data_IF_037253761433
#
_entry.id   IF_037253761433
#
_cell.length_a   1.000
_cell.length_b   1.000
_cell.length_c   1.000
_cell.angle_alpha   90.00
_cell.angle_beta   90.00
_cell.angle_gamma   90.00
#
_symmetry.space_group_name_H-M   'P 1'
#
loop_
_entity.id
_entity.type
_entity.pdbx_description
1 polymer ?
#
# COMPACT_ATOMS: atom_id res chain seq x y z
N UNK A 1 -30.98 -8.26 18.95
CA UNK A 1 -29.65 -7.22 18.23
C UNK A 1 -29.85 -6.10 18.01
N UNK A 2 -28.83 -5.44 18.37
CA UNK A 2 -28.43 -3.68 18.34
C UNK A 2 -28.96 -3.37 17.06
N UNK A 3 -29.48 -2.34 16.88
CA UNK A 3 -29.36 -1.59 15.47
C UNK A 3 -28.01 -1.37 15.14
N UNK A 4 -27.78 -1.28 14.07
CA UNK A 4 -26.48 -0.79 13.74
C UNK A 4 -26.22 0.62 14.34
N UNK A 5 -25.07 1.67 14.70
CA UNK A 5 -25.40 2.83 14.31
C UNK A 5 -24.96 3.83 13.04
N UNK A 6 -25.97 4.23 12.48
CA UNK A 6 -26.55 5.00 11.38
C UNK A 6 -24.33 5.49 10.63
N UNK A 7 -24.14 4.76 9.74
CA UNK A 7 -22.97 5.35 8.61
C UNK A 7 -23.14 6.05 7.50
N UNK A 8 -23.06 7.04 6.97
CA UNK A 8 -23.04 7.90 5.76
C UNK A 8 -21.74 7.93 5.08
N UNK A 9 -21.26 7.17 4.29
CA UNK A 9 -20.01 6.83 3.04
C UNK A 9 -19.97 7.67 2.32
N UNK A 10 -18.93 8.51 2.55
CA UNK A 10 -18.71 9.49 1.79
C UNK A 10 -18.86 10.74 2.45
N UNK A 11 -19.49 11.05 3.25
CA UNK A 11 -20.03 12.23 3.76
C UNK A 11 -18.76 13.17 3.94
N UNK A 12 -19.38 14.44 4.05
CA UNK A 12 -18.03 15.62 4.02
C UNK A 12 -17.30 15.71 5.38
N UNK A 13 -17.73 15.23 6.67
CA UNK A 13 -16.96 15.34 7.94
C UNK A 13 -17.42 14.27 8.42
N UNK A 14 -16.37 13.71 9.58
CA UNK A 14 -16.40 12.42 10.62
C UNK A 14 -17.99 12.70 11.25
N UNK A 15 -18.67 13.54 11.74
CA UNK A 15 -19.72 13.55 12.75
C UNK A 15 -20.96 13.31 11.87
N UNK A 16 -21.17 13.86 10.33
CA UNK A 16 -22.16 13.23 9.55
C UNK A 16 -22.09 11.88 9.28
N UNK A 17 -20.81 11.34 8.93
CA UNK A 17 -20.42 10.64 7.98
C UNK A 17 -20.58 9.44 9.59
N UNK A 18 -21.03 9.46 10.85
CA UNK A 18 -20.90 8.62 11.60
C UNK A 18 -19.72 7.69 12.13
N UNK A 19 -19.61 7.32 13.29
CA UNK A 19 -17.90 6.50 13.67
C UNK A 19 -17.88 4.95 13.21
N UNK A 20 -17.37 4.12 12.78
CA UNK A 20 -16.96 2.86 12.54
C UNK A 20 -17.20 2.33 13.80
N UNK A 21 -18.09 1.69 13.83
CA UNK A 21 -18.05 0.79 15.41
C UNK A 21 -18.21 -0.58 15.18
N UNK A 22 -17.16 -1.02 15.94
CA UNK A 22 -16.70 -2.69 15.57
C UNK A 22 -16.98 -3.38 16.71
N UNK A 23 -17.17 -4.94 16.94
CA UNK A 23 -16.98 -5.46 17.70
C UNK A 23 -15.88 -5.31 18.61
N UNK A 24 -16.64 -5.55 20.20
CA UNK A 24 -18.02 -6.29 20.70
C UNK A 24 -18.56 -5.23 20.69
N UNK A 25 -18.46 -3.70 20.61
CA UNK A 25 -19.82 -2.79 21.04
C UNK A 25 -20.94 -3.07 20.23
N UNK A 26 -22.60 -2.57 21.38
CA UNK A 26 -23.89 -3.19 20.81
C UNK A 26 -23.67 -1.60 19.42
N UNK A 27 -24.52 -2.12 18.77
CA UNK A 27 -24.67 -1.36 17.84
C UNK A 27 -23.38 -1.35 16.56
N UNK A 28 -22.38 -2.08 16.87
CA UNK A 28 -21.81 -2.36 15.61
C UNK A 28 -22.48 -1.65 14.05
N UNK A 29 -22.01 -1.22 13.18
CA UNK A 29 -21.93 -1.39 11.72
C UNK A 29 -20.75 -1.66 11.04
N UNK A 30 -19.99 -2.60 11.33
CA UNK A 30 -18.65 -3.41 11.07
C UNK A 30 -18.54 -4.60 11.01
N UNK A 31 -18.28 -5.20 9.71
CA UNK A 31 -17.78 -6.90 10.30
C UNK A 31 -16.44 -6.88 10.54
N UNK A 32 -16.04 -7.66 11.67
CA UNK A 32 -14.22 -8.03 12.42
C UNK A 32 -14.02 -6.76 13.06
N UNK A 33 -12.83 -6.40 13.30
CA UNK A 33 -12.63 -5.96 14.73
C UNK A 33 -11.22 -4.82 14.25
N UNK A 34 -10.90 -3.68 14.86
CA UNK A 34 -9.82 -3.34 14.58
C UNK A 34 -8.43 -3.63 14.55
N UNK A 35 -7.38 -3.42 13.80
CA UNK A 35 -6.34 -4.29 13.83
C UNK A 35 -6.49 -5.85 14.02
N UNK A 36 -7.25 -6.32 12.98
CA UNK A 36 -7.81 -7.36 12.59
C UNK A 36 -6.39 -8.34 12.01
N UNK A 37 -5.67 -8.10 11.73
CA UNK A 37 -4.01 -8.63 11.46
C UNK A 37 -3.41 -9.52 12.66
N UNK A 38 -3.88 -8.80 13.77
CA UNK A 38 -3.12 -8.71 14.68
C UNK A 38 -4.33 -9.38 16.27
N UNK A 39 -5.40 -9.43 15.53
CA UNK A 39 -6.88 -10.39 16.35
C UNK A 39 -6.18 -11.27 17.13
N UNK A 40 -5.97 -12.20 16.78
CA UNK A 40 -5.21 -13.46 17.60
C UNK A 40 -4.66 -13.28 18.59
N UNK A 41 -3.15 -12.18 18.49
CA UNK A 41 -2.24 -11.61 19.70
C UNK A 41 -2.53 -10.77 20.57
N UNK A 42 -4.42 -10.29 19.67
CA UNK A 42 -4.97 -9.31 21.36
C UNK A 42 -5.73 -10.42 22.03
N UNK A 43 -6.20 -11.20 21.36
CA UNK A 43 -6.86 -12.45 21.80
C UNK A 43 -6.30 -13.21 22.55
N UNK A 44 -5.01 -13.62 22.70
CA UNK A 44 -4.25 -14.63 23.78
C UNK A 44 -3.58 -13.44 24.54
N UNK A 45 -3.51 -12.06 24.15
CA UNK A 45 -3.02 -11.07 25.79
C UNK A 45 -4.09 -11.29 26.57
N UNK A 46 -5.19 -11.26 26.16
CA UNK A 46 -6.33 -11.15 27.43
C UNK A 46 -6.42 -12.39 27.64
N UNK A 47 -6.43 -13.64 27.37
CA UNK A 47 -6.49 -15.38 27.64
C UNK A 47 -5.15 -15.06 28.69
N UNK A 48 -3.97 -14.57 28.44
CA UNK A 48 -3.26 -14.53 29.35
C UNK A 48 -2.54 -13.64 30.92
N UNK A 49 -4.01 -12.63 30.43
CA UNK A 49 -3.85 -11.76 31.81
C UNK A 49 -2.87 -10.36 31.36
N UNK A 50 -2.33 -10.42 30.11
CA UNK A 50 -1.58 -9.90 29.78
C UNK A 50 -2.34 -8.30 29.23
N UNK A 51 -3.60 -8.65 28.77
CA UNK A 51 -4.45 -7.13 28.36
C UNK A 51 -5.35 -7.24 29.13
N UNK A 52 -6.35 -6.42 29.98
CA UNK A 52 -8.01 -6.67 30.47
C UNK A 52 -8.67 -6.59 29.50
N UNK A 53 -9.64 -7.53 29.48
CA UNK A 53 -10.59 -7.29 28.39
C UNK A 53 -11.31 -6.45 28.40
N UNK A 54 -11.24 -5.32 29.21
CA UNK A 54 -12.29 -4.32 29.29
C UNK A 54 -11.17 -3.47 29.03
N UNK A 55 -9.79 -3.32 28.58
CA UNK A 55 -9.28 -2.16 28.52
C UNK A 55 -9.94 -1.21 27.58
N UNK A 56 -9.62 0.27 28.40
CA UNK A 56 -9.79 1.39 27.18
C UNK A 56 -8.54 1.54 26.98
N UNK A 57 -8.53 2.31 26.38
CA UNK A 57 -7.40 3.00 25.22
C UNK A 57 -7.31 4.35 25.77
N UNK A 58 -6.48 5.23 25.84
CA UNK A 58 -6.00 6.48 25.95
C UNK A 58 -5.36 7.01 25.13
N UNK A 59 -5.91 7.92 24.62
CA UNK A 59 -5.86 8.55 23.21
C UNK A 59 -5.34 9.77 23.70
N UNK A 60 -4.95 10.01 25.00
CA UNK A 60 -4.34 11.62 25.38
C UNK A 60 -3.48 12.04 24.19
N UNK A 61 -2.96 13.12 24.29
CA UNK A 61 -1.90 13.18 23.05
C UNK A 61 -1.66 12.85 22.18
N UNK A 62 -2.49 12.00 21.33
CA UNK A 62 -2.24 10.58 20.03
C UNK A 62 -2.98 11.44 19.06
N UNK A 63 -3.07 12.91 18.52
CA UNK A 63 -3.53 13.60 17.72
C UNK A 63 -1.90 13.50 16.63
N UNK A 64 -2.38 13.90 15.68
CA UNK A 64 -1.78 13.33 14.26
C UNK A 64 -0.72 14.96 14.12
N UNK A 65 0.41 14.41 14.34
CA UNK A 65 1.68 15.65 14.24
C UNK A 65 1.75 16.50 12.85
N UNK A 66 1.03 15.97 12.19
CA UNK A 66 0.46 16.93 10.77
C UNK A 66 -0.69 16.83 10.46
N UNK A 67 -1.32 18.03 9.91
CA UNK A 67 -3.08 17.62 9.53
C UNK A 67 -2.69 17.49 8.11
N UNK A 68 -3.41 16.33 7.74
CA UNK A 68 -4.08 16.16 6.50
C UNK A 68 -5.55 16.19 6.42
N UNK A 69 -5.95 16.70 5.26
CA UNK A 69 -6.67 17.21 4.44
C UNK A 69 -8.07 18.00 5.21
N UNK A 70 -9.08 17.68 5.52
CA UNK A 70 -9.63 16.74 4.37
C UNK A 70 -9.80 17.56 2.75
N UNK A 71 -9.85 16.71 1.88
CA UNK A 71 -9.54 16.31 0.41
C UNK A 71 -10.91 16.63 0.02
N UNK A 72 -11.27 17.23 -1.34
CA UNK A 72 -12.66 16.99 -1.94
C UNK A 72 -12.67 15.42 -2.45
N UNK A 73 -11.61 15.01 -2.44
CA UNK A 73 -11.94 13.51 -2.69
C UNK A 73 -12.32 12.81 -1.53
N UNK A 74 -12.38 13.03 -0.27
CA UNK A 74 -12.97 12.02 0.85
C UNK A 74 -14.73 11.95 0.64
N UNK A 75 -14.42 12.68 0.38
CA UNK A 75 -16.55 12.92 -0.22
C UNK A 75 -17.08 13.08 -1.26
N UNK A 76 -15.95 12.49 -1.95
CA UNK A 76 -16.55 12.20 -3.36
C UNK A 76 -16.86 10.77 -3.53
N UNK A 77 -17.89 10.07 -4.14
CA UNK A 77 -18.47 8.73 -4.66
C UNK A 77 -17.19 7.90 -4.91
N UNK A 78 -17.04 6.50 -3.99
CA UNK A 78 -16.52 5.54 -4.37
C UNK A 78 -14.54 5.51 -4.65
N UNK A 79 -14.17 6.93 -4.04
CA UNK A 79 -12.94 7.47 -4.30
C UNK A 79 -12.26 6.72 -3.35
N UNK A 80 -12.53 6.94 -1.95
CA UNK A 80 -12.18 6.32 -0.86
C UNK A 80 -13.01 5.06 -0.15
N UNK A 81 -12.43 4.07 -0.55
CA UNK A 81 -13.28 2.08 -0.25
C UNK A 81 -12.53 1.50 0.60
N UNK A 82 -10.98 1.44 0.79
CA UNK A 82 -10.84 0.24 1.43
C UNK A 82 -9.64 1.12 2.76
N UNK A 83 -9.97 2.18 3.14
CA UNK A 83 -9.89 2.32 4.72
C UNK A 83 -10.59 3.72 4.93
N UNK A 84 -10.94 3.77 6.24
CA UNK A 84 -11.69 5.08 6.78
C UNK A 84 -10.96 6.54 6.74
N UNK A 85 -11.19 7.22 5.92
CA UNK A 85 -10.64 8.63 5.51
C UNK A 85 -10.85 9.67 6.49
N UNK A 86 -11.77 9.56 7.95
CA UNK A 86 -11.32 10.04 8.54
C UNK A 86 -10.45 9.34 10.16
N UNK A 87 -9.70 8.11 9.76
CA UNK A 87 -9.90 7.21 10.56
C UNK A 87 -8.62 8.07 11.87
N UNK A 88 -7.73 8.32 11.40
CA UNK A 88 -6.60 9.89 11.86
C UNK A 88 -7.32 10.63 12.61
N UNK A 89 -8.25 11.06 12.81
CA UNK A 89 -8.92 12.15 13.29
C UNK A 89 -10.38 11.23 14.72
N UNK A 90 -10.43 10.33 14.79
CA UNK A 90 -11.48 9.31 15.50
C UNK A 90 -11.24 9.89 16.75
N UNK A 91 -10.34 9.83 17.58
CA UNK A 91 -10.20 10.30 18.83
C UNK A 91 -10.26 11.52 19.20
N UNK A 92 -10.56 12.61 18.00
CA UNK A 92 -10.96 13.95 18.72
C UNK A 92 -12.42 13.88 18.05
N UNK A 93 -12.37 13.59 16.87
CA UNK A 93 -14.23 13.65 16.32
C UNK A 93 -15.33 12.65 16.78
N UNK A 94 -14.83 11.98 17.51
CA UNK A 94 -15.80 10.84 18.53
C UNK A 94 -15.09 11.03 20.04
N UNK A 95 -14.69 11.58 20.61
CA UNK A 95 -14.30 11.69 21.85
C UNK A 95 -15.43 11.22 23.05
N UNK A 96 -16.72 12.04 22.89
CA UNK A 96 -17.61 11.74 23.50
C UNK A 96 -17.86 10.17 23.84
N UNK A 97 -18.07 9.85 22.49
CA UNK A 97 -18.73 8.15 22.11
C UNK A 97 -17.75 7.41 22.85
N UNK A 98 -15.93 7.79 22.88
CA UNK A 98 -15.05 6.87 23.63
C UNK A 98 -15.19 6.83 24.80
N UNK A 99 -15.49 8.63 25.70
CA UNK A 99 -15.63 8.24 26.65
C UNK A 99 -16.69 7.43 27.24
N UNK A 100 -17.85 7.62 26.72
CA UNK A 100 -19.05 6.54 26.66
C UNK A 100 -18.84 5.30 27.10
N UNK A 101 -17.49 4.99 26.74
CA UNK A 101 -17.03 3.31 25.90
C UNK A 101 -17.56 2.53 24.97
N UNK A 102 -17.64 3.64 23.79
CA UNK A 102 -18.20 3.01 22.66
C UNK A 102 -16.60 2.34 22.32
N UNK A 103 -16.36 1.01 21.55
CA UNK A 103 -15.13 1.00 20.91
C UNK A 103 -15.02 1.38 19.67
N UNK A 104 -14.17 2.68 19.86
CA UNK A 104 -14.04 3.38 18.44
C UNK A 104 -12.18 3.63 18.44
N UNK A 105 -11.33 2.87 17.68
CA UNK A 105 -10.02 3.14 17.59
C UNK A 105 -9.60 4.18 16.70
N UNK A 106 -9.06 4.98 16.60
CA UNK A 106 -8.03 5.12 15.29
C UNK A 106 -7.93 4.20 14.31
N UNK A 107 -7.79 4.14 12.90
CA UNK A 107 -7.40 3.21 11.55
C UNK A 107 -6.15 3.92 11.02
N UNK A 108 -5.88 5.45 11.53
CA UNK A 108 -4.77 5.44 10.61
C UNK A 108 -4.15 6.52 11.60
N UNK A 109 -2.75 6.60 11.23
CA UNK A 109 -2.11 7.40 12.72
C UNK A 109 -0.86 8.42 11.93
N UNK A 110 -0.18 9.14 12.16
CA UNK A 110 0.88 10.44 11.55
C UNK A 110 1.71 10.91 12.53
N UNK A 111 2.46 10.45 12.25
CA UNK A 111 3.89 10.83 13.31
C UNK A 111 4.97 11.29 12.25
N UNK A 112 6.06 12.08 12.52
CA UNK A 112 7.16 12.50 12.24
C UNK A 112 8.59 11.96 12.62
N UNK A 113 9.73 11.62 11.53
CA UNK A 113 10.67 11.08 12.03
C UNK A 113 11.89 10.78 11.33
N UNK A 114 12.78 10.11 11.45
CA UNK A 114 13.87 10.03 10.56
C UNK A 114 14.18 8.66 9.93
N UNK A 115 14.40 8.20 9.08
CA UNK A 115 14.91 7.02 8.21
C UNK A 115 16.11 7.11 8.02
N UNK A 116 16.86 6.19 8.73
CA UNK A 116 18.66 5.64 8.14
C UNK A 116 18.83 4.84 7.37
N UNK A 117 18.77 5.49 6.48
CA UNK A 117 18.61 3.69 5.21
C UNK A 117 20.22 3.79 4.40
N UNK A 118 20.84 2.81 4.44
CA UNK A 118 22.27 2.59 4.12
C UNK A 118 22.55 2.49 2.61
N UNK A 119 22.15 2.37 2.11
CA UNK A 119 21.74 2.82 0.11
C UNK A 119 21.93 4.52 0.18
N UNK A 120 21.24 5.34 0.77
CA UNK A 120 21.04 6.89 1.37
C UNK A 120 22.40 7.63 1.65
N UNK A 121 23.11 6.50 2.38
CA UNK A 121 24.44 6.94 3.13
C UNK A 121 25.12 6.66 1.97
N UNK A 122 25.44 5.93 1.24
CA UNK A 122 25.90 5.22 0.30
C UNK A 122 26.01 6.17 -1.06
N UNK A 123 24.65 6.23 -1.72
CA UNK A 123 24.28 7.71 -2.61
C UNK A 123 25.32 9.09 -1.99
N UNK A 124 25.17 9.20 -0.91
CA UNK A 124 25.92 10.85 -0.93
C UNK A 124 27.54 10.51 -1.08
N UNK A 125 27.83 9.34 -1.15
CA UNK A 125 29.61 8.96 -0.43
C UNK A 125 29.55 9.23 -2.10
N UNK A 126 28.95 8.56 -3.18
CA UNK A 126 29.29 8.68 -4.25
C UNK A 126 28.67 10.08 -5.11
N UNK A 127 27.75 10.73 -4.59
CA UNK A 127 27.38 12.42 -5.06
C UNK A 127 26.40 11.97 -6.06
N UNK A 128 25.60 10.61 -5.81
CA UNK A 128 24.26 10.45 -6.61
C UNK A 128 23.25 11.79 -5.55
N UNK A 129 23.41 11.49 -4.43
CA UNK A 129 22.32 12.61 -3.70
C UNK A 129 23.40 13.52 -2.71
N UNK A 130 22.47 14.78 -2.72
CA UNK A 130 23.50 15.73 -1.88
C UNK A 130 22.39 16.63 -0.60
N UNK A 131 23.33 16.79 0.30
CA UNK A 131 22.62 17.28 1.77
C UNK A 131 21.68 18.47 1.10
N UNK A 132 20.98 18.57 2.05
CA UNK A 132 20.20 19.83 2.34
C UNK A 132 20.00 20.13 3.31
N UNK A 133 20.05 19.87 4.38
CA UNK A 133 19.78 19.71 5.94
C UNK A 133 18.56 19.55 6.18
N UNK A 134 17.40 19.92 5.82
CA UNK A 134 15.94 19.60 5.65
C UNK A 134 15.70 18.32 5.72
N UNK A 135 15.71 18.07 4.52
CA UNK A 135 15.08 16.96 4.23
C UNK A 135 16.38 15.18 4.47
N UNK A 136 17.32 15.73 3.86
CA UNK A 136 18.79 15.11 3.63
C UNK A 136 19.72 15.54 4.51
N UNK A 137 19.70 14.40 5.68
CA UNK A 137 21.07 15.35 6.67
C UNK A 137 22.42 14.84 6.21
N UNK A 138 23.55 15.35 6.02
CA UNK A 138 25.23 15.35 6.04
C UNK A 138 24.66 14.02 6.13
N UNK A 139 24.81 12.95 7.19
CA UNK A 139 24.85 11.83 7.78
C UNK A 139 24.23 10.46 7.13
N UNK A 140 23.52 11.26 6.10
CA UNK A 140 22.16 10.33 5.44
C UNK A 140 21.22 10.31 5.81
N UNK A 141 20.53 10.59 7.31
CA UNK A 141 19.46 10.48 7.48
C UNK A 141 18.47 11.20 6.66
N UNK A 142 17.08 10.86 6.41
CA UNK A 142 15.91 11.13 5.84
C UNK A 142 14.72 11.85 6.62
N UNK A 143 14.80 12.94 6.60
CA UNK A 143 13.27 13.44 7.21
C UNK A 143 11.89 13.32 6.55
N UNK A 144 11.03 12.28 7.84
CA UNK A 144 9.89 11.76 6.75
C UNK A 144 8.40 12.46 8.07
N UNK A 145 7.50 12.53 6.84
CA UNK A 145 6.14 12.30 7.87
C UNK A 145 6.10 10.66 7.64
N UNK A 146 6.08 10.12 8.72
CA UNK A 146 5.19 8.55 8.26
C UNK A 146 3.60 8.59 8.53
N UNK A 147 3.45 7.39 8.09
CA UNK A 147 1.33 7.23 7.64
C UNK A 147 1.24 5.72 7.90
N UNK A 148 0.25 5.50 8.75
CA UNK A 148 0.62 4.14 8.86
C UNK A 148 -1.66 4.22 8.99
N UNK A 149 -2.08 3.12 8.07
CA UNK A 149 -3.39 3.01 7.49
C UNK A 149 -3.76 1.58 7.52
N UNK A 150 -4.71 1.50 8.64
CA UNK A 150 -5.45 -0.10 8.56
C UNK A 150 -6.45 0.06 7.59
N UNK A 151 -6.70 -1.45 7.18
CA UNK A 151 -8.42 -1.70 5.86
C UNK A 151 -9.18 -1.21 6.97
N UNK A 152 -10.12 -0.67 6.47
CA UNK A 152 -11.33 -0.34 6.35
C UNK A 152 -12.62 -0.30 4.93
N UNK A 153 -12.76 -1.62 4.53
CA UNK A 153 -13.66 -1.48 3.57
C UNK A 153 -15.01 -1.38 3.29
N UNK A 154 -15.07 -0.17 2.55
CA UNK A 154 -16.95 -0.40 2.17
C UNK A 154 -17.18 -1.30 0.87
N UNK A 155 -18.18 -2.39 1.77
CA UNK A 155 -18.06 -3.06 0.48
C UNK A 155 -18.83 -3.17 -0.63
N UNK A 156 -19.79 -2.59 -0.67
CA UNK A 156 -20.43 -1.22 -1.88
C UNK A 156 -19.95 -1.23 -2.98
N UNK A 157 -18.65 -0.26 -2.43
CA UNK A 157 -17.86 0.38 -3.36
C UNK A 157 -16.72 -0.35 -3.82
N UNK A 158 -16.08 -1.43 -2.71
CA UNK A 158 -15.24 -2.24 -3.58
C UNK A 158 -15.87 -3.29 -4.67
N UNK A 159 -17.37 -4.16 -4.45
CA UNK A 159 -17.92 -4.86 -5.37
C UNK A 159 -18.13 -3.66 -6.97
N UNK A 160 -18.42 -2.59 -7.16
CA UNK A 160 -18.79 -1.88 -8.10
C UNK A 160 -17.10 -1.53 -8.40
N UNK A 161 -15.96 -1.48 -8.04
CA UNK A 161 -15.23 -1.28 -8.70
C UNK A 161 -14.25 -2.11 -8.63
N UNK A 162 -14.30 -3.51 -8.71
CA UNK A 162 -13.93 -4.25 -9.32
C UNK A 162 -15.18 -5.04 -10.36
N UNK A 163 -16.19 -4.26 -10.52
CA UNK A 163 -17.42 -5.28 -11.28
C UNK A 163 -18.00 -6.32 -11.24
N UNK A 164 -18.32 -6.38 -9.69
CA UNK A 164 -18.68 -7.93 -9.10
C UNK A 164 -20.31 -7.52 -8.33
N UNK A 165 -21.10 -8.25 -8.63
CA UNK A 165 -22.15 -8.61 -7.81
C UNK A 165 -21.55 -9.05 -6.31
N UNK A 166 -22.15 -7.73 -5.36
CA UNK A 166 -21.97 -7.61 -3.76
C UNK A 166 -21.91 -9.10 -3.30
N UNK A 167 -22.98 -9.34 -3.84
CA UNK A 167 -23.12 -10.62 -2.96
C UNK A 167 -22.73 -11.77 -3.09
N UNK A 168 -22.20 -12.44 -4.12
CA UNK A 168 -21.15 -13.12 -4.98
C UNK A 168 -19.81 -12.85 -4.38
N UNK A 169 -19.46 -11.42 -4.52
CA UNK A 169 -18.17 -11.07 -3.71
C UNK A 169 -17.87 -11.21 -1.89
N UNK A 170 -19.19 -11.09 -1.17
CA UNK A 170 -19.18 -11.04 0.14
C UNK A 170 -19.19 -12.49 0.27
N UNK A 171 -20.24 -13.48 -0.49
CA UNK A 171 -19.78 -15.17 -0.26
C UNK A 171 -18.70 -15.20 -0.69
N UNK A 172 -18.04 -15.42 -1.77
CA UNK A 172 -16.41 -16.10 -1.87
C UNK A 172 -15.50 -15.06 -1.15
N UNK A 173 -15.64 -13.84 -0.18
CA UNK A 173 -14.65 -14.20 1.12
C UNK A 173 -15.18 -14.61 2.21
N UNK A 174 -16.13 -15.20 2.68
CA UNK A 174 -16.65 -16.04 3.97
C UNK A 174 -16.03 -17.79 3.41
N UNK A 175 -15.96 -17.90 2.14
CA UNK A 175 -15.88 -19.39 1.49
C UNK A 175 -14.17 -19.47 1.68
N UNK A 176 -13.54 -18.67 1.20
CA UNK A 176 -12.25 -18.44 0.72
C UNK A 176 -11.29 -17.81 2.29
N UNK A 177 -12.08 -17.66 3.14
CA UNK A 177 -11.79 -17.42 4.76
C UNK A 177 -12.08 -18.24 5.47
N UNK A 178 -12.62 -19.86 4.82
CA UNK A 178 -12.86 -20.99 5.67
C UNK A 178 -14.11 -21.13 6.41
N UNK A 179 -15.60 -20.12 6.06
CA UNK A 179 -16.30 -19.63 7.02
C UNK A 179 -15.98 -18.84 7.88
N UNK A 180 -14.53 -17.79 8.05
CA UNK A 180 -14.32 -16.64 8.84
C UNK A 180 -15.42 -15.23 9.09
N UNK A 181 -15.92 -14.11 9.85
CA UNK A 181 -16.92 -13.78 9.21
C UNK A 181 -18.30 -14.20 8.53
N UNK A 182 -18.76 -15.00 8.95
CA UNK A 182 -20.16 -15.30 8.49
C UNK A 182 -21.31 -14.20 8.41
N UNK A 183 -21.36 -13.02 8.77
CA UNK A 183 -21.81 -11.86 8.52
C UNK A 183 -21.60 -11.25 7.76
N UNK A 184 -21.02 -11.50 6.66
CA UNK A 184 -20.54 -10.95 5.02
C UNK A 184 -21.61 -11.13 4.62
N UNK A 185 -22.51 -12.23 4.64
CA UNK A 185 -23.46 -12.72 4.40
C UNK A 185 -24.93 -12.89 5.03
N UNK A 186 -24.51 -12.99 6.52
CA UNK A 186 -25.74 -13.15 7.27
C UNK A 186 -26.09 -11.43 7.23
N UNK A 187 -25.60 -10.50 7.13
CA UNK A 187 -26.07 -8.93 7.35
C UNK A 187 -25.15 -8.39 6.58
N UNK A 188 -26.16 -7.76 5.40
CA UNK A 188 -26.11 -7.28 4.14
C UNK A 188 -26.24 -6.20 4.43
N UNK A 189 -27.53 -5.53 5.93
CA UNK A 189 -27.35 -4.64 5.89
C UNK A 189 -25.63 -3.57 6.77
N UNK A 190 -24.84 -4.61 7.55
CA UNK A 190 -23.29 -3.92 7.36
C UNK A 190 -22.41 -3.91 6.35
N UNK A 191 -22.16 -2.68 5.99
CA UNK A 191 -21.68 -2.20 4.79
C UNK A 191 -20.22 -2.19 4.83
N UNK A 192 -19.66 -2.45 5.61
CA UNK A 192 -18.11 -1.97 6.29
C UNK A 192 -17.67 -3.59 7.03
N UNK A 193 -16.27 -3.71 6.04
CA UNK A 193 -15.62 -4.84 6.80
C UNK A 193 -14.17 -4.58 6.96
N UNK A 194 -13.69 -4.88 8.31
CA UNK A 194 -12.28 -4.70 8.32
C UNK A 194 -11.42 -5.72 8.18
N UNK A 195 -11.02 -6.38 6.98
CA UNK A 195 -9.77 -7.10 6.72
C UNK A 195 -9.16 -7.70 7.72
N UNK A 196 -8.51 -9.02 8.33
CA UNK A 196 -7.45 -9.55 8.94
C UNK A 196 -6.14 -9.29 8.11
N UNK A 197 -5.88 -8.39 7.52
CA UNK A 197 -4.84 -8.29 6.80
C UNK A 197 -3.84 -7.20 6.83
N UNK A 198 -2.44 -7.19 6.14
CA UNK A 198 -1.95 -6.26 5.84
C UNK A 198 -2.63 -4.30 5.97
N UNK A 199 -1.60 -3.69 6.89
CA UNK A 199 -2.30 -2.22 5.98
C UNK A 199 -1.03 -1.86 4.47
N UNK A 200 -1.38 -0.55 4.93
CA UNK A 200 -0.27 0.48 3.98
C UNK A 200 0.37 1.47 5.01
N UNK A 201 1.72 1.48 5.06
CA UNK A 201 2.62 2.54 5.61
C UNK A 201 2.90 3.65 4.30
N UNK A 202 2.78 4.91 4.77
CA UNK A 202 3.10 5.97 3.52
C UNK A 202 3.82 6.75 4.56
N UNK A 203 5.11 7.15 3.33
CA UNK A 203 6.46 8.07 4.24
C UNK A 203 6.46 9.19 2.85
N UNK A 204 6.29 10.02 3.58
CA UNK A 204 6.31 12.03 3.06
C UNK A 204 7.39 12.30 2.85
N UNK A 205 7.98 13.01 2.03
CA UNK A 205 9.73 13.33 1.56
C UNK A 205 9.73 15.18 1.03
N UNK A 206 9.45 15.97 2.14
CA UNK A 206 10.03 17.40 1.86
C UNK A 206 8.40 18.12 2.99
N UNK A 207 7.38 18.98 2.44
CA UNK A 207 6.68 19.85 3.44
C UNK A 207 5.10 19.01 3.26
N UNK A 208 4.05 18.37 4.22
CA UNK A 208 3.11 17.99 4.22
C UNK A 208 2.37 18.99 3.40
N UNK A 209 2.67 20.50 4.00
CA UNK A 209 1.22 20.92 3.28
C UNK A 209 1.11 21.90 1.96
N UNK A 210 1.89 21.13 1.21
CA UNK A 210 2.14 20.90 -0.16
C UNK A 210 0.92 19.55 -0.66
N UNK A 211 0.07 18.81 0.04
CA UNK A 211 -0.38 17.93 -0.01
C UNK A 211 -2.46 18.84 -1.09
N UNK A 212 -2.30 18.71 -1.72
CA UNK A 212 -3.73 18.52 -2.44
C UNK A 212 -3.51 19.83 -3.25
N UNK A 213 -2.75 20.54 -3.74
CA UNK A 213 -2.32 21.73 -4.23
C UNK A 213 -2.08 21.34 -5.74
N UNK A 214 -2.36 22.07 -6.48
CA UNK A 214 -2.50 21.80 -7.99
C UNK A 214 -1.27 22.37 -8.74
N UNK A 215 -0.09 23.06 -8.13
CA UNK A 215 1.21 22.87 -8.02
C UNK A 215 1.83 21.93 -8.02
N UNK A 216 1.66 21.78 -7.34
CA UNK A 216 3.03 20.60 -6.60
C UNK A 216 3.44 19.47 -7.25
N UNK A 217 4.64 19.40 -7.44
CA UNK A 217 5.36 18.59 -8.20
C UNK A 217 5.14 17.23 -7.29
N UNK A 218 4.50 16.17 -7.65
CA UNK A 218 4.44 14.90 -6.77
C UNK A 218 5.09 13.87 -7.08
N UNK A 219 6.20 13.31 -6.66
CA UNK A 219 7.11 11.96 -7.09
C UNK A 219 6.69 10.96 -6.09
N UNK A 220 6.35 9.53 -6.62
CA UNK A 220 5.67 8.76 -6.22
C UNK A 220 5.81 7.38 -6.65
N UNK A 221 6.18 6.44 -5.52
CA UNK A 221 6.26 4.94 -5.37
C UNK A 221 5.37 4.32 -5.22
N UNK A 222 4.71 3.63 -5.65
CA UNK A 222 3.60 2.61 -5.15
C UNK A 222 4.73 1.22 -4.73
N UNK A 223 4.72 0.93 -4.02
CA UNK A 223 5.86 -0.26 -3.66
C UNK A 223 4.97 -1.87 -2.84
N UNK A 224 4.98 -2.70 -3.51
CA UNK A 224 4.35 -3.87 -2.44
C UNK A 224 5.03 -4.64 -1.75
N UNK A 225 5.15 -4.98 -0.61
CA UNK A 225 6.19 -5.79 0.47
C UNK A 225 6.70 -6.90 -0.26
N UNK A 226 8.11 -7.16 0.17
CA UNK A 226 8.55 -8.37 -0.31
C UNK A 226 9.76 -8.58 0.27
N UNK A 227 9.34 -8.66 1.97
CA UNK A 227 10.38 -9.22 2.96
C UNK A 227 11.92 -9.65 2.73
N UNK A 228 12.10 -10.99 2.35
CA UNK A 228 13.24 -11.18 1.62
C UNK A 228 13.84 -10.56 0.62
N UNK A 229 13.52 -9.20 0.23
CA UNK A 229 14.62 -8.19 -0.70
C UNK A 229 14.53 -7.11 0.30
N UNK A 230 13.33 -6.48 0.63
CA UNK A 230 13.74 -5.18 1.71
C UNK A 230 14.23 -5.42 2.44
N UNK A 231 13.78 -6.47 3.59
CA UNK A 231 15.15 -6.20 4.74
C UNK A 231 16.44 -7.11 4.41
N UNK A 232 16.63 -8.24 3.84
CA UNK A 232 17.76 -8.69 3.52
C UNK A 232 18.35 -8.88 2.41
N UNK A 233 17.85 -7.99 1.38
CA UNK A 233 18.77 -7.77 0.00
C UNK A 233 18.47 -8.62 -0.81
N UNK A 234 18.16 -9.68 -0.80
CA UNK A 234 17.98 -11.38 -2.07
C UNK A 234 18.21 -10.50 -3.30
N UNK A 235 19.18 -10.88 -3.89
CA UNK A 235 19.34 -10.98 -5.25
C UNK A 235 18.24 -11.35 -6.31
N UNK A 236 17.32 -12.25 -5.74
CA UNK A 236 16.15 -12.87 -7.03
C UNK A 236 14.99 -12.20 -7.41
N UNK A 237 15.38 -11.25 -6.84
CA UNK A 237 14.11 -10.12 -7.51
C UNK A 237 14.46 -8.33 -6.94
N UNK A 238 14.06 -7.77 -8.24
CA UNK A 238 14.09 -6.52 -7.82
C UNK A 238 13.29 -5.16 -6.86
N UNK A 239 12.95 -5.90 -5.92
CA UNK A 239 12.05 -5.36 -5.28
C UNK A 239 12.80 -4.38 -4.36
N UNK A 240 13.57 -4.57 -3.65
CA UNK A 240 14.79 -3.00 -2.67
C UNK A 240 15.34 -2.61 -3.71
N UNK A 241 15.57 -2.64 -4.85
CA UNK A 241 16.48 -1.56 -6.09
C UNK A 241 15.23 -1.23 -6.30
N UNK A 242 14.02 -1.03 -6.63
CA UNK A 242 13.50 -0.30 -6.97
C UNK A 242 12.73 0.38 -5.54
N UNK A 243 12.29 -0.06 -4.44
CA UNK A 243 12.23 0.97 -3.41
C UNK A 243 13.27 1.67 -3.12
N UNK A 244 14.49 1.94 -2.88
CA UNK A 244 15.70 2.30 -2.92
C UNK A 244 15.70 3.81 -4.30
N UNK A 245 15.46 2.79 -5.17
CA UNK A 245 15.39 4.13 -6.31
C UNK A 245 14.31 4.92 -6.12
N UNK A 246 12.73 4.61 -5.97
CA UNK A 246 11.98 5.35 -5.62
C UNK A 246 12.34 6.17 -4.27
N UNK A 247 12.38 6.03 -3.49
CA UNK A 247 13.57 6.49 -1.68
C UNK A 247 14.51 7.95 -2.63
N UNK A 248 14.91 7.52 -3.27
CA UNK A 248 15.95 8.50 -4.01
C UNK A 248 15.36 9.49 -4.80
N UNK A 249 14.53 9.18 -5.69
CA UNK A 249 13.78 10.11 -6.65
C UNK A 249 12.87 11.06 -6.00
N UNK A 250 12.01 10.40 -4.60
CA UNK A 250 11.39 11.12 -4.12
C UNK A 250 12.31 12.06 -3.15
N UNK A 251 13.64 11.80 -2.63
CA UNK A 251 14.17 12.99 -1.69
C UNK A 251 14.45 13.86 -2.95
N UNK A 252 15.03 13.79 -3.89
CA UNK A 252 15.51 14.32 -5.26
C UNK A 252 13.87 15.59 -5.47
N UNK A 253 12.75 14.91 -5.15
CA UNK A 253 11.86 15.47 -6.01
C UNK A 253 11.10 16.52 -4.70
N UNK A 254 11.80 16.15 -3.44
CA UNK A 254 11.39 16.50 -2.51
C UNK A 254 12.18 17.67 -2.57
N UNK A 255 13.49 18.40 -2.66
CA UNK A 255 14.73 18.88 -2.97
C UNK A 255 14.48 19.95 -3.64
N UNK A 256 13.76 19.98 -4.95
CA UNK A 256 13.26 20.60 -5.55
C UNK A 256 11.94 21.62 -5.45
N UNK A 257 11.34 21.50 -4.15
CA UNK A 257 10.58 21.94 -3.67
C UNK A 257 8.80 21.40 -4.21
N UNK A 258 9.08 19.76 -4.42
CA UNK A 258 8.08 18.88 -4.54
C UNK A 258 7.68 18.32 -3.31
N UNK A 259 6.53 17.10 -3.54
CA UNK A 259 6.48 16.50 -2.20
C UNK A 259 7.12 14.54 -3.19
N UNK A 260 7.88 14.21 -1.90
CA UNK A 260 8.34 12.25 -2.16
C UNK A 260 7.01 11.89 -1.81
N UNK A 261 6.29 10.79 -2.16
CA UNK A 261 5.60 9.95 -1.69
C UNK A 261 6.35 8.53 -1.67
N UNK A 262 6.00 7.49 -1.01
CA UNK A 262 6.18 6.15 -0.79
C UNK A 262 5.17 5.30 -0.35
N UNK A 263 4.26 4.87 -1.02
CA UNK A 263 3.21 3.73 -0.65
C UNK A 263 4.01 2.47 -0.65
N UNK A 264 3.63 2.06 0.82
CA UNK A 264 3.95 0.56 1.51
C UNK A 264 3.23 -0.35 1.40
N UNK A 265 2.75 -1.12 0.86
CA UNK A 265 1.43 -1.99 0.46
C UNK A 265 1.94 -3.13 0.93
N UNK A 266 1.49 -3.80 2.33
CA UNK A 266 2.14 -5.20 3.05
C UNK A 266 0.84 -6.30 1.94
N UNK A 267 1.57 -6.52 1.09
CA UNK A 267 1.14 -7.84 -0.14
C UNK A 267 2.27 -8.31 -0.66
N UNK A 268 2.84 -9.40 0.35
CA UNK A 268 3.60 -9.75 0.15
C UNK A 268 3.77 -11.24 -1.05
N UNK A 269 4.29 -11.56 -1.94
CA UNK A 269 4.73 -12.10 -2.86
C UNK A 269 3.10 -12.40 -3.99
N UNK A 270 3.22 -11.09 -4.47
CA UNK A 270 1.46 -10.38 -4.31
C UNK A 270 0.47 -11.60 -3.89
N UNK A 271 0.70 -10.96 -2.86
CA UNK A 271 -0.89 -11.48 -2.72
C UNK A 271 -0.83 -12.73 -1.95
N UNK A 272 -0.03 -13.66 -2.50
CA UNK A 272 0.07 -15.28 -2.35
C UNK A 272 1.06 -15.47 -1.07
N UNK A 273 1.61 -14.74 -0.38
CA UNK A 273 2.35 -15.06 0.74
C UNK A 273 3.46 -15.25 0.54
N UNK A 274 4.40 -15.84 1.31
CA UNK A 274 6.03 -15.88 1.67
C UNK A 274 6.17 -17.40 0.98
N UNK A 275 5.71 -18.21 1.61
CA UNK A 275 5.49 -19.86 1.39
C UNK A 275 5.27 -20.36 -0.07
N UNK A 276 3.85 -19.57 -0.48
CA UNK A 276 4.12 -20.11 -2.02
C UNK A 276 4.66 -19.11 -2.92
N UNK A 277 5.56 -17.80 -2.82
CA UNK A 277 6.72 -17.31 -3.48
C UNK A 277 7.83 -17.93 -3.64
N UNK A 278 8.08 -19.21 -2.53
CA UNK A 278 9.67 -19.61 -2.09
C UNK A 278 9.60 -20.98 -2.56
N UNK A 279 8.04 -21.94 -2.96
CA UNK A 279 7.72 -22.99 -3.45
C UNK A 279 7.53 -22.65 -4.94
N UNK A 280 7.84 -21.32 -5.65
CA UNK A 280 7.25 -21.01 -6.91
C UNK A 280 9.00 -20.64 -7.07
N UNK A 281 9.58 -20.25 -6.57
CA UNK A 281 11.23 -20.40 -6.61
C UNK A 281 12.01 -21.42 -6.38
N UNK A 282 11.86 -22.67 -5.97
CA UNK A 282 12.03 -24.14 -5.39
C UNK A 282 11.52 -24.54 -7.39
N UNK A 283 10.54 -24.47 -7.34
CA UNK A 283 10.08 -24.78 -8.87
C UNK A 283 10.48 -24.36 -10.03
N UNK A 284 11.26 -23.10 -10.23
CA UNK A 284 11.54 -22.67 -10.81
C UNK A 284 13.20 -22.93 -11.26
N UNK A 285 14.00 -23.31 -10.17
CA UNK A 285 15.76 -23.17 -9.90
C UNK A 285 15.39 -25.08 -10.21
N UNK A 286 14.20 -25.97 -10.01
CA UNK A 286 14.28 -27.26 -10.16
C UNK A 286 14.06 -27.41 -11.70
N UNK A 287 13.60 -26.88 -12.55
CA UNK A 287 12.97 -26.88 -13.56
C UNK A 287 14.18 -27.87 -14.65
N UNK A 288 14.03 -28.68 -15.47
CA UNK A 288 15.27 -29.11 -15.76
C UNK A 288 15.77 -28.49 -17.22
N UNK A 289 15.13 -27.57 -18.01
CA UNK A 289 14.95 -26.59 -18.70
C UNK A 289 15.84 -25.21 -18.14
N UNK A 290 16.06 -25.29 -16.53
CA UNK A 290 16.20 -23.90 -15.86
C UNK A 290 15.19 -22.84 -15.46
N UNK A 291 15.88 -21.87 -15.07
CA UNK A 291 14.96 -21.40 -14.86
C UNK A 291 14.73 -19.55 -16.36
N UNK A 292 13.78 -19.77 -16.99
CA UNK A 292 13.62 -19.12 -17.94
C UNK A 292 12.45 -18.10 -17.75
N UNK A 293 12.97 -16.96 -18.44
CA UNK A 293 11.44 -15.81 -18.01
C UNK A 293 10.61 -16.44 -18.90
N UNK A 294 10.19 -17.05 -20.16
CA UNK A 294 9.01 -17.40 -20.52
C UNK A 294 8.17 -18.11 -19.44
N UNK A 295 8.96 -19.05 -18.43
CA UNK A 295 7.97 -20.01 -17.86
C UNK A 295 7.57 -18.81 -16.69
N UNK A 296 8.20 -17.61 -16.31
CA UNK A 296 8.29 -17.19 -15.39
C UNK A 296 6.59 -16.81 -14.47
N UNK A 297 5.52 -16.70 -15.03
CA UNK A 297 4.30 -16.28 -14.74
C UNK A 297 3.79 -17.55 -14.88
N UNK A 298 3.95 -18.34 -15.94
CA UNK A 298 3.39 -20.33 -16.15
C UNK A 298 3.32 -21.31 -14.25
N UNK A 299 4.56 -20.73 -13.73
CA UNK A 299 5.23 -21.66 -12.81
C UNK A 299 4.35 -21.34 -11.69
N UNK A 300 4.21 -19.78 -11.77
CA UNK A 300 3.53 -19.01 -10.27
C UNK A 300 2.00 -19.59 -10.40
N UNK A 301 1.60 -19.82 -12.06
CA UNK A 301 -0.36 -20.07 -12.24
C UNK A 301 -0.22 -21.52 -11.98
N UNK A 302 0.94 -22.65 -12.43
CA UNK A 302 1.31 -24.10 -11.78
C UNK A 302 0.84 -24.43 -10.15
N UNK A 303 1.50 -23.45 -9.28
CA UNK A 303 1.51 -23.49 -7.89
C UNK A 303 0.31 -23.23 -6.87
N UNK A 304 0.37 -21.48 -7.87
CA UNK A 304 -1.17 -21.42 -6.90
C UNK A 304 -2.50 -21.04 -7.74
N UNK A 305 -2.50 -21.43 -8.75
CA UNK A 305 -3.52 -21.37 -9.59
C UNK A 305 -3.93 -20.23 -10.37
N UNK A 306 -3.47 -19.25 -9.83
CA UNK A 306 -3.06 -17.75 -10.03
C UNK A 306 -1.64 -16.98 -10.48
N UNK A 307 -1.77 -16.00 -11.40
CA UNK A 307 -0.45 -15.35 -11.43
C UNK A 307 -0.02 -13.98 -10.63
N UNK A 308 -1.47 -13.35 -10.36
CA UNK A 308 -1.21 -12.32 -9.37
C UNK A 308 -2.55 -12.26 -8.85
N UNK A 309 -2.71 -11.87 -7.48
CA UNK A 309 -3.80 -12.03 -6.33
C UNK A 309 -3.79 -10.49 -6.15
N UNK A 310 -3.07 -9.74 -6.77
CA UNK A 310 -3.79 -8.58 -5.91
C UNK A 310 -4.33 -7.62 -6.48
N UNK A 311 -5.12 -7.00 -6.20
CA UNK A 311 -5.92 -5.88 -6.74
C UNK A 311 -5.66 -4.48 -7.06
N UNK A 312 -4.55 -4.28 -7.77
CA UNK A 312 -4.31 -2.41 -7.85
C UNK A 312 -4.96 -1.73 -7.98
N UNK A 313 -6.11 -1.41 -8.60
CA UNK A 313 -7.48 -0.73 -8.41
C UNK A 313 -7.59 -0.29 -6.71
N UNK A 314 -7.62 -1.19 -5.58
CA UNK A 314 -7.56 -0.60 -4.52
C UNK A 314 -6.78 -0.55 -3.75
N UNK A 315 -5.12 0.20 -4.02
CA UNK A 315 -4.32 0.22 -3.84
C UNK A 315 -4.22 1.93 -3.85
N UNK A 316 -5.17 2.49 -4.78
CA UNK A 316 -4.88 4.33 -5.39
C UNK A 316 -6.04 4.91 -4.38
N UNK A 317 -6.51 4.52 -3.42
CA UNK A 317 -7.54 5.40 -2.68
C UNK A 317 -6.52 5.95 -1.47
N UNK A 318 -5.02 5.85 -1.23
CA UNK A 318 -4.33 6.34 -0.55
C UNK A 318 -3.68 7.64 -1.31
N UNK A 319 -3.74 7.50 -2.65
CA UNK A 319 -2.90 9.40 -3.45
C UNK A 319 -4.29 9.82 -3.16
N UNK A 320 -5.59 9.03 -3.56
CA UNK A 320 -6.75 10.42 -3.07
C UNK A 320 -6.93 10.53 -1.80
N UNK A 321 -6.37 10.45 -0.68
CA UNK A 321 -6.51 10.99 0.55
C UNK A 321 -5.93 11.31 1.01
N UNK A 322 -4.56 11.68 0.27
CA UNK A 322 -3.42 12.85 0.05
C UNK A 322 -3.92 14.14 -0.70
N UNK A 323 -5.13 14.00 -1.50
CA UNK A 323 -5.35 15.41 -2.40
C UNK A 323 -4.64 15.06 -3.47
N UNK A 324 -4.30 13.87 -4.07
CA UNK A 324 -3.11 13.72 -5.25
C UNK A 324 -3.69 13.96 -6.43
N UNK A 325 -3.85 14.64 -7.05
CA UNK A 325 -5.03 14.70 -8.63
C UNK A 325 -3.58 14.18 -9.77
N UNK A 326 -2.13 14.42 -9.52
CA UNK A 326 -1.30 14.31 -10.80
C UNK A 326 -0.31 13.70 -10.17
N UNK A 327 0.38 13.31 -10.69
CA UNK A 327 1.90 12.38 -10.34
C UNK A 327 2.73 12.85 -11.16
N UNK A 328 4.17 13.99 -10.88
CA UNK A 328 5.23 14.16 -12.04
C UNK A 328 5.53 13.83 -12.51
N UNK A 329 6.04 12.38 -11.49
CA UNK A 329 7.34 11.56 -11.59
C UNK A 329 6.59 9.97 -10.53
N UNK A 330 6.21 8.96 -11.74
CA UNK A 330 5.83 7.73 -11.50
C UNK A 330 6.67 6.66 -11.80
N UNK A 331 7.35 6.97 -10.31
CA UNK A 331 8.62 5.92 -10.22
C UNK A 331 8.46 3.87 -9.87
N UNK A 332 8.06 3.08 -11.30
CA UNK A 332 7.10 2.04 -11.53
C UNK A 332 7.56 1.85 -13.33
N UNK A 333 7.86 0.78 -13.14
CA UNK A 333 7.58 -0.41 -14.64
C UNK A 333 6.86 -0.74 -15.09
N UNK A 334 5.37 -0.97 -13.93
CA UNK A 334 4.27 -1.82 -13.90
C UNK A 334 3.62 -0.90 -15.02
N UNK A 335 2.89 -1.32 -15.34
CA UNK A 335 1.52 -1.41 -16.33
C UNK A 335 0.32 -1.36 -15.69
N UNK A 336 0.27 -2.58 -14.64
CA UNK A 336 -0.66 -2.72 -13.67
C UNK A 336 -1.02 -1.80 -12.86
N UNK A 337 0.13 -0.81 -11.97
CA UNK A 337 0.10 -0.24 -11.30
C UNK A 337 -0.46 1.38 -11.87
N UNK A 338 0.31 1.43 -13.10
CA UNK A 338 0.08 2.75 -13.84
C UNK A 338 -1.46 2.58 -13.80
N UNK A 339 -1.39 1.94 -14.81
CA UNK A 339 -3.20 2.04 -14.98
C UNK A 339 -4.03 1.62 -14.06
N UNK A 340 -3.91 1.12 -13.41
CA UNK A 340 -4.99 1.41 -12.03
C UNK A 340 -5.02 3.32 -11.08
N UNK A 341 -4.02 3.73 -11.59
CA UNK A 341 -3.81 4.96 -11.45
C UNK A 341 -4.49 5.74 -11.94
N UNK A 342 -4.22 5.48 -13.33
CA UNK A 342 -4.62 6.24 -14.26
C UNK A 342 -6.06 6.51 -14.74
N UNK A 343 -6.60 5.10 -14.34
CA UNK A 343 -8.25 4.66 -14.20
C UNK A 343 -8.77 5.80 -12.84
N UNK A 344 -7.96 5.86 -11.94
CA UNK A 344 -8.63 6.25 -10.21
C UNK A 344 -8.69 7.47 -10.94
N UNK A 345 -8.40 8.30 -12.41
CA UNK A 345 -8.39 9.28 -12.77
C UNK A 345 -7.53 10.65 -12.19
N UNK A 346 -5.86 9.96 -11.30
CA UNK A 346 -4.74 10.61 -11.56
C UNK A 346 -4.25 10.45 -12.58
N UNK A 347 -3.72 11.72 -12.94
CA UNK A 347 -2.52 11.74 -14.50
C UNK A 347 -1.25 11.46 -13.60
N UNK A 348 -0.58 10.64 -14.74
CA UNK A 348 0.72 10.54 -14.38
C UNK A 348 1.36 11.31 -16.01
N UNK A 349 2.64 11.93 -15.65
CA UNK A 349 3.33 12.99 -16.51
C UNK A 349 4.52 11.95 -17.22
N UNK A 350 5.20 11.52 -16.30
CA UNK A 350 6.61 10.75 -16.58
C UNK A 350 6.37 9.40 -15.38
N UNK A 351 6.97 8.38 -16.46
CA UNK A 351 7.11 6.94 -15.89
C UNK A 351 8.91 6.80 -15.63
N UNK A 352 9.11 6.84 -14.87
CA UNK A 352 11.00 6.38 -14.18
C UNK A 352 10.90 5.11 -14.20
N UNK A 353 11.76 4.39 -14.83
CA UNK A 353 12.48 3.13 -15.10
C UNK A 353 13.39 3.01 -14.17
N UNK A 354 13.57 2.00 -13.32
CA UNK A 354 15.04 0.77 -12.69
C UNK A 354 16.20 1.35 -13.25
N UNK A 355 17.53 2.10 -12.75
CA UNK A 355 18.38 2.14 -13.91
C UNK A 355 19.12 0.87 -13.98
N UNK A 356 19.63 0.43 -14.82
CA UNK A 356 19.86 -0.76 -15.59
C UNK A 356 20.82 -1.78 -14.51
N UNK A 357 22.16 -0.72 -14.19
CA UNK A 357 23.22 -1.59 -13.33
C UNK A 357 22.46 -1.77 -11.75
N UNK A 358 21.39 -1.41 -11.34
CA UNK A 358 20.84 -1.79 -10.14
C UNK A 358 19.92 -3.07 -10.23
N UNK A 359 19.87 -3.44 -11.39
CA UNK A 359 19.30 -5.43 -11.64
C UNK A 359 20.29 -6.17 -11.85
N UNK A 360 20.10 -6.91 -10.50
CA UNK A 360 21.16 -8.19 -10.26
C UNK A 360 20.92 -9.24 -11.38
N UNK A 361 22.21 -10.10 -11.69
CA UNK A 361 21.83 -10.81 -12.40
C UNK A 361 20.94 -12.10 -12.44
N UNK A 362 20.59 -12.37 -11.11
CA UNK A 362 19.66 -12.91 -10.92
C UNK A 362 18.28 -12.59 -11.20
N UNK A 363 18.38 -11.28 -10.85
CA UNK A 363 16.93 -10.51 -10.96
C UNK A 363 16.80 -10.32 -12.60
N UNK A 364 17.56 -10.54 -13.46
CA UNK A 364 17.46 -10.74 -15.17
C UNK A 364 16.25 -11.23 -15.35
N UNK A 365 15.71 -12.35 -14.89
CA UNK A 365 15.20 -13.52 -15.12
C UNK A 365 13.89 -13.05 -14.86
N UNK A 366 13.31 -12.10 -14.11
CA UNK A 366 11.95 -11.68 -13.60
C UNK A 366 11.79 -10.38 -14.63
N UNK A 367 12.99 -9.44 -14.25
CA UNK A 367 12.87 -8.26 -15.13
C UNK A 367 12.26 -8.59 -16.82
N UNK A 368 13.33 -9.47 -17.44
CA UNK A 368 13.01 -9.55 -19.10
C UNK A 368 10.99 -10.71 -18.95
N UNK A 369 11.25 -11.30 -18.01
CA UNK A 369 9.49 -11.96 -18.02
C UNK A 369 8.26 -10.84 -18.16
N UNK A 370 8.91 -9.53 -16.94
CA UNK A 370 7.94 -8.50 -16.59
C UNK A 370 7.57 -7.45 -18.13
N UNK A 371 8.95 -7.03 -18.43
CA UNK A 371 8.88 -6.81 -19.92
C UNK A 371 8.21 -7.51 -20.79
N UNK A 372 7.78 -8.87 -21.25
CA UNK A 372 7.59 -9.51 -21.81
C UNK A 372 6.03 -9.23 -21.68
N UNK A 373 5.94 -8.99 -20.66
CA UNK A 373 4.15 -9.26 -20.34
C UNK A 373 3.86 -7.41 -19.93
N UNK A 374 4.29 -6.69 -20.90
CA UNK A 374 4.09 -5.42 -21.07
C UNK A 374 4.43 -4.20 -20.61
N UNK A 375 5.34 -4.57 -19.24
CA UNK A 375 6.06 -3.20 -18.01
C UNK A 375 6.88 -2.80 -18.70
N UNK A 376 6.83 -1.33 -18.89
CA UNK A 376 7.77 -0.37 -19.11
C UNK A 376 9.21 -1.04 -19.08
N UNK A 377 9.90 -1.06 -20.40
CA UNK A 377 11.29 -1.42 -20.14
C UNK A 377 12.08 -0.78 -21.22
N UNK A 378 12.12 0.17 -21.62
CA UNK A 378 12.87 0.79 -22.48
C UNK A 378 14.05 0.99 -22.39
N UNK A 379 14.38 1.50 -21.26
CA UNK A 379 16.01 1.89 -21.16
C UNK A 379 17.02 0.64 -20.74
N UNK A 380 16.25 -0.36 -20.27
CA UNK A 380 16.85 -1.75 -19.82
C UNK A 380 16.73 -3.11 -20.80
N UNK A 381 15.47 -2.75 -22.16
CA UNK A 381 15.98 -3.83 -23.16
C UNK A 381 16.66 -3.16 -24.54
N UNK A 382 17.14 -1.27 -24.22
CA UNK A 382 18.05 -1.39 -25.02
C UNK A 382 19.35 -1.37 -24.99
N UNK A 383 19.76 -2.16 -23.92
CA UNK A 383 21.11 -2.17 -23.53
C UNK A 383 21.49 -4.03 -23.56
N UNK A 384 20.01 -5.09 -23.41
CA UNK A 384 20.00 -6.31 -23.39
C UNK A 384 19.93 -6.61 -25.06
N UNK A 385 20.06 -5.99 -25.95
CA UNK A 385 20.26 -6.26 -27.10
C UNK A 385 21.29 -6.27 -27.54
N UNK A 386 22.33 -7.49 -28.04
CA UNK A 386 23.72 -7.80 -28.25
C UNK A 386 22.94 -6.85 -29.95
N UNK A 387 24.29 -6.71 -30.43
CA UNK A 387 24.60 -5.99 -32.27
C UNK A 387 23.85 -7.63 -33.18
N UNK A 388 22.64 -7.25 -33.26
CA UNK A 388 21.60 -7.99 -34.18
C UNK A 388 22.01 -6.72 -35.47
N UNK A 389 23.08 -7.06 -36.56
CA UNK A 389 23.26 -5.82 -37.91
C UNK A 389 24.61 -5.23 -37.61
N UNK A 390 25.49 -6.31 -37.69
CA UNK A 390 26.30 -5.68 -38.29
C UNK A 390 26.47 -7.26 -40.14
N UNK A 391 25.74 -6.37 -40.77
CA UNK A 391 25.63 -7.54 -42.05
C UNK A 391 27.64 -7.72 -42.34
N UNK A 392 27.09 -9.03 -42.39
CA UNK A 392 28.60 -9.69 -43.26
C UNK A 392 28.33 -9.07 -44.90
N UNK A 393 27.82 -8.03 -45.54
CA UNK A 393 28.34 -8.61 -47.08
C UNK A 393 30.03 -9.06 -47.32
N UNK A 394 29.92 -9.72 -48.16
CA UNK A 394 31.67 -9.97 -48.93
C UNK A 394 31.63 -11.22 -49.46
#
# INVERSE_FOLDING_TARGET
MTTPTPLHWGAPCARVRGPVVTSPSPGRNAIGVHVGGYAAYSGLSVATGALAADHRADYTDTQPMVKIGPFPQWSAPGRIATFDPFGHRVAQDFAPEIAAGVNLRPTIAVTSGQLAIPEIAMALDRRILHPDGRILSRQGDVGVTKISIDPVWHLPSIAARLGLDEGIMRQALVDQSGGMYPELVTRPDLQLFLPPMGGTSVYLFGDPSLLGQVRTQVTCRMHDECNGSDVFGSDLCTCRPYLIHGIEECIRGAQQGGLGIIVYNRKEGRALGEVVKYLVYNARKRAAVGDLPADYFTRTHQVAGVDDMRLQELSTDVLHWLGVTRVANWVSMSNLKRDAVLQSGIIIDRQIEIPHDRVAPNARVEISAKIGAGYDGTLIGAVDRPFALIGVGG
#
